data_IF_746444444344
#
_entry.id   IF_746444444344
#
_cell.length_a   1.000
_cell.length_b   1.000
_cell.length_c   1.000
_cell.angle_alpha   90.00
_cell.angle_beta   90.00
_cell.angle_gamma   90.00
#
_symmetry.space_group_name_H-M   'P 1'
#
loop_
_entity.id
_entity.type
_entity.pdbx_description
1 polymer ?
#
# COMPACT_ATOMS: atom_id res chain seq x y z
N UNK A 1 2.87 -2.84 45.70
CA UNK A 1 1.90 -3.18 44.12
C UNK A 1 2.16 -2.44 43.61
N UNK A 2 2.91 -1.60 42.55
CA UNK A 2 3.13 -0.81 41.67
C UNK A 2 2.86 -1.23 40.21
N UNK A 3 1.63 -1.07 39.76
CA UNK A 3 1.63 -1.47 38.40
C UNK A 3 2.35 -0.59 37.14
N UNK A 4 2.94 -1.10 36.58
CA UNK A 4 3.41 -0.70 35.81
C UNK A 4 2.53 -0.65 34.29
N UNK A 5 2.06 0.36 33.98
CA UNK A 5 1.31 0.97 32.44
C UNK A 5 2.65 0.83 31.29
N UNK A 6 2.53 -0.39 30.75
CA UNK A 6 3.20 -0.13 29.30
C UNK A 6 2.85 0.51 28.29
N UNK A 7 3.58 1.26 28.04
CA UNK A 7 3.25 2.18 27.28
C UNK A 7 3.97 2.05 25.67
N UNK A 8 2.51 1.30 25.09
CA UNK A 8 2.81 1.31 23.34
C UNK A 8 4.22 2.12 23.16
N UNK A 9 4.78 1.47 22.72
CA UNK A 9 5.70 2.46 21.90
C UNK A 9 5.48 2.34 20.37
N UNK A 10 4.54 3.29 20.33
CA UNK A 10 4.30 4.40 18.69
C UNK A 10 4.97 4.61 17.99
N UNK A 11 6.53 4.31 17.72
CA UNK A 11 7.27 4.45 16.56
C UNK A 11 7.19 5.50 16.12
N UNK A 12 6.56 6.62 15.50
CA UNK A 12 6.15 6.89 13.88
C UNK A 12 7.38 6.56 13.43
N UNK A 13 6.51 5.75 11.98
CA UNK A 13 7.71 5.27 10.98
C UNK A 13 8.62 6.45 9.97
N UNK A 14 8.20 7.87 10.36
CA UNK A 14 8.75 8.76 10.23
C UNK A 14 10.31 8.48 10.73
N UNK A 15 10.75 7.94 11.82
CA UNK A 15 11.83 7.53 12.23
C UNK A 15 12.89 6.76 12.27
N UNK A 16 12.79 5.82 11.06
CA UNK A 16 12.91 4.36 10.76
C UNK A 16 14.33 5.57 9.71
N UNK A 17 15.05 4.97 9.77
CA UNK A 17 16.43 5.08 9.21
C UNK A 17 16.17 4.83 7.29
N UNK A 18 15.13 4.09 7.75
CA UNK A 18 14.94 3.64 5.94
C UNK A 18 13.92 4.63 5.56
N UNK A 19 13.15 5.15 6.11
CA UNK A 19 12.66 6.05 5.84
C UNK A 19 13.09 7.02 5.02
N UNK A 20 14.55 7.42 6.09
CA UNK A 20 15.42 8.82 5.50
C UNK A 20 15.95 8.50 4.25
N UNK A 21 16.66 7.35 4.11
CA UNK A 21 17.19 6.74 2.89
C UNK A 21 16.14 6.39 1.73
N UNK A 22 15.26 6.56 2.04
CA UNK A 22 14.35 6.42 0.72
C UNK A 22 13.96 7.90 -0.47
N UNK A 23 14.20 8.98 0.07
CA UNK A 23 14.58 9.93 -0.62
C UNK A 23 12.55 10.19 -0.01
N UNK A 24 12.46 10.36 1.00
CA UNK A 24 10.86 10.75 1.24
C UNK A 24 10.30 11.99 1.46
N UNK A 25 9.74 13.08 0.32
CA UNK A 25 9.51 13.80 0.44
C UNK A 25 7.81 14.41 1.49
N UNK A 26 8.49 15.19 2.84
CA UNK A 26 7.31 15.09 3.42
C UNK A 26 6.85 16.17 3.38
N UNK A 27 7.19 17.56 2.22
CA UNK A 27 6.42 18.56 2.45
C UNK A 27 5.76 18.63 1.45
N UNK A 28 5.22 17.69 0.23
CA UNK A 28 4.47 17.37 -0.90
C UNK A 28 3.78 16.31 -0.45
N UNK A 29 2.65 16.83 -0.91
CA UNK A 29 1.40 15.87 -0.68
C UNK A 29 1.58 14.63 -2.27
N UNK A 30 1.35 13.58 -1.12
CA UNK A 30 1.11 12.38 -2.66
C UNK A 30 0.05 11.69 -2.31
N UNK A 31 -0.30 11.20 -3.94
CA UNK A 31 -1.80 10.41 -4.06
C UNK A 31 -1.71 9.13 -3.04
N UNK A 32 -0.70 8.27 -2.59
CA UNK A 32 -0.51 7.35 -2.60
C UNK A 32 -0.92 7.38 -1.31
N UNK A 33 -0.89 8.40 -0.38
CA UNK A 33 -0.60 8.75 0.81
C UNK A 33 -2.03 9.28 1.28
N UNK A 34 -2.44 10.14 0.26
CA UNK A 34 -3.29 10.83 -0.08
C UNK A 34 -4.94 9.62 0.05
N UNK A 35 -5.04 8.79 -0.67
CA UNK A 35 -5.29 7.37 -1.08
C UNK A 35 -5.67 7.14 0.19
N UNK A 36 -4.69 6.38 0.88
CA UNK A 36 -4.56 6.00 2.54
C UNK A 36 -5.57 7.04 3.37
N UNK A 37 -5.03 7.75 3.36
CA UNK A 37 -5.93 8.64 4.44
C UNK A 37 -7.43 8.95 4.00
N UNK A 38 -7.95 8.69 3.14
CA UNK A 38 -9.50 8.45 2.45
C UNK A 38 -9.98 7.05 2.49
N UNK A 39 -9.13 6.22 2.88
CA UNK A 39 -9.52 4.74 3.65
C UNK A 39 -9.24 4.89 4.51
N UNK A 40 -8.84 5.66 6.18
CA UNK A 40 -8.20 5.62 6.95
C UNK A 40 -7.69 5.11 7.47
N UNK A 41 -6.08 5.12 6.93
CA UNK A 41 -4.84 4.54 7.04
C UNK A 41 -4.15 5.91 7.64
N UNK A 42 -3.16 5.36 8.50
CA UNK A 42 -2.16 6.26 9.18
C UNK A 42 -0.92 6.46 8.49
N UNK A 43 -0.46 5.80 6.95
CA UNK A 43 0.79 5.93 6.52
C UNK A 43 0.29 7.84 5.55
N UNK A 44 0.32 8.94 6.19
CA UNK A 44 0.14 10.06 5.30
C UNK A 44 0.41 10.76 6.62
N UNK A 45 0.96 12.11 5.58
CA UNK A 45 1.46 13.33 6.63
C UNK A 45 0.53 14.33 6.92
N UNK A 46 0.59 15.85 7.45
CA UNK A 46 -0.18 16.71 7.63
C UNK A 46 -0.77 17.41 6.14
N UNK A 47 0.30 17.27 5.04
CA UNK A 47 0.26 17.78 3.87
C UNK A 47 -0.83 16.93 3.10
N UNK A 48 -0.48 15.55 3.42
CA UNK A 48 -1.58 14.77 2.51
C UNK A 48 -2.96 14.61 3.19
N UNK A 49 -3.78 14.98 4.43
CA UNK A 49 -4.49 15.50 4.84
C UNK A 49 -5.29 16.65 4.40
N UNK A 50 -4.16 17.55 4.86
CA UNK A 50 -4.81 19.08 3.88
C UNK A 50 -5.17 19.17 2.56
N UNK A 51 -4.57 18.15 1.71
CA UNK A 51 -4.85 18.48 0.28
C UNK A 51 -6.20 17.19 0.17
N UNK A 52 -5.95 16.21 0.86
CA UNK A 52 -7.39 15.25 0.68
C UNK A 52 -8.68 16.26 1.42
N UNK A 53 -8.24 17.08 2.54
CA UNK A 53 -9.94 17.62 3.18
C UNK A 53 -9.89 18.72 1.72
N UNK A 54 -9.04 19.20 0.96
CA UNK A 54 -9.79 19.96 -0.26
C UNK A 54 -10.66 19.32 -1.07
N UNK A 55 -9.92 18.31 -1.44
CA UNK A 55 -10.58 17.22 -2.27
C UNK A 55 -12.05 16.40 -2.20
N UNK A 56 -11.72 16.62 -0.37
CA UNK A 56 -13.25 16.25 0.02
C UNK A 56 -14.42 17.26 0.26
N UNK A 57 -14.22 18.70 0.02
CA UNK A 57 -14.36 19.48 -0.04
C UNK A 57 -14.99 20.06 -1.65
N UNK A 58 -14.57 19.35 -2.55
CA UNK A 58 -15.39 19.47 -3.64
C UNK A 58 -15.80 18.17 -4.10
N UNK A 59 -15.37 17.48 -3.44
CA UNK A 59 -16.26 16.11 -4.00
C UNK A 59 -16.57 14.95 -2.32
N UNK A 60 -17.57 15.53 -1.67
CA UNK A 60 -17.56 14.58 -0.41
C UNK A 60 -17.99 13.46 -0.78
N UNK A 61 -18.09 12.36 -1.36
CA UNK A 61 -17.91 11.47 -1.91
C UNK A 61 -16.74 10.04 -1.81
N UNK A 62 -15.69 11.20 -2.54
CA UNK A 62 -14.19 10.54 -2.30
C UNK A 62 -14.25 9.50 -1.65
N UNK A 63 -14.53 9.51 -0.58
CA UNK A 63 -14.04 8.49 0.72
C UNK A 63 -14.24 7.25 0.66
N UNK A 64 -16.24 7.29 -0.14
CA UNK A 64 -17.22 6.31 -0.44
C UNK A 64 -16.41 5.55 -1.61
N UNK A 65 -15.97 6.37 -2.50
CA UNK A 65 -15.88 6.14 -3.95
C UNK A 65 -14.26 5.25 -3.63
N UNK A 66 -13.18 5.76 -2.73
CA UNK A 66 -12.19 4.91 -2.14
C UNK A 66 -12.44 3.39 -2.07
N UNK A 67 -13.64 3.37 -1.30
CA UNK A 67 -13.78 2.39 -0.31
C UNK A 67 -14.45 1.31 -1.75
N UNK A 68 -15.56 1.60 -2.31
CA UNK A 68 -15.87 1.09 -3.50
C UNK A 68 -15.45 0.35 -4.49
N UNK A 69 -13.93 1.35 -4.83
CA UNK A 69 -13.04 0.59 -5.53
C UNK A 69 -11.94 -0.25 -4.88
N UNK A 70 -11.56 -0.40 -3.33
CA UNK A 70 -11.05 -1.53 -2.58
C UNK A 70 -12.08 -2.55 -2.74
N UNK A 71 -13.44 -2.31 -2.51
CA UNK A 71 -14.17 -3.59 -2.39
C UNK A 71 -14.46 -4.30 -4.14
N UNK A 72 -14.22 -3.49 -5.26
CA UNK A 72 -14.19 -4.33 -6.42
C UNK A 72 -12.78 -4.72 -6.82
N UNK A 73 -11.59 -4.22 -6.15
CA UNK A 73 -10.66 -4.84 -6.03
C UNK A 73 -10.56 -6.41 -5.51
N UNK A 74 -11.29 -6.54 -4.82
CA UNK A 74 -11.33 -7.74 -3.83
C UNK A 74 -12.62 -8.92 -4.76
N UNK A 75 -12.99 -8.23 -5.33
CA UNK A 75 -14.31 -9.12 -6.28
C UNK A 75 -13.15 -9.47 -7.27
N UNK A 76 -12.36 -8.82 -8.01
CA UNK A 76 -11.51 -9.15 -8.99
C UNK A 76 -10.76 -9.94 -8.53
N UNK A 77 -10.09 -9.82 -7.82
CA UNK A 77 -9.00 -11.16 -7.12
C UNK A 77 -9.41 -12.51 -6.58
N UNK A 78 -10.79 -12.05 -6.48
CA UNK A 78 -11.62 -13.49 -6.23
C UNK A 78 -12.24 -14.28 -6.86
N UNK A 79 -12.28 -13.56 -8.17
CA UNK A 79 -12.91 -13.72 -9.39
C UNK A 79 -11.58 -14.17 -10.42
N UNK A 80 -10.92 -13.49 -10.66
CA UNK A 80 -9.49 -14.23 -11.04
C UNK A 80 -9.33 -15.71 -10.51
N UNK A 81 -8.88 -15.92 -9.52
CA UNK A 81 -8.15 -16.88 -8.30
C UNK A 81 -9.33 -18.09 -8.96
N UNK A 82 -10.85 -17.90 -8.94
CA UNK A 82 -11.99 -18.96 -9.18
C UNK A 82 -11.62 -19.64 -10.26
N UNK A 83 -11.23 -18.20 -11.56
CA UNK A 83 -10.84 -18.78 -12.75
C UNK A 83 -9.53 -19.68 -13.13
N UNK A 84 -8.46 -19.78 -12.12
CA UNK A 84 -7.59 -20.27 -12.20
C UNK A 84 -6.12 -19.58 -11.92
N UNK A 85 -6.49 -18.29 -12.30
CA UNK A 85 -5.39 -17.12 -12.35
C UNK A 85 -4.35 -17.09 -10.65
N UNK A 86 -3.16 -17.26 -10.59
CA UNK A 86 -2.90 -17.32 -9.44
C UNK A 86 -1.45 -16.30 -9.38
N UNK A 87 -1.20 -15.56 -10.42
CA UNK A 87 -0.09 -14.70 -10.04
C UNK A 87 -0.77 -12.97 -10.96
N UNK A 88 -0.26 -12.74 -9.57
CA UNK A 88 -0.71 -11.16 -9.95
C UNK A 88 0.24 -10.25 -10.17
N UNK A 89 0.38 -9.24 -10.37
CA UNK A 89 1.13 -8.15 -10.83
C UNK A 89 0.29 -6.69 -10.27
N UNK A 90 0.53 -6.11 -9.38
CA UNK A 90 0.06 -5.04 -8.61
C UNK A 90 0.38 -3.93 -9.12
N UNK A 91 0.43 -2.96 -10.34
CA UNK A 91 0.56 -1.68 -11.03
C UNK A 91 0.82 -0.37 -9.88
N UNK A 92 1.28 0.65 -9.56
CA UNK A 92 0.77 1.36 -8.66
C UNK A 92 0.10 1.08 -7.45
N UNK A 93 0.48 0.23 -6.85
CA UNK A 93 0.20 -0.90 -5.42
C UNK A 93 -0.08 0.25 -4.32
N UNK A 94 0.15 1.58 -4.53
CA UNK A 94 0.04 2.58 -3.22
C UNK A 94 0.91 2.26 -1.70
N UNK A 95 0.53 2.78 -1.25
CA UNK A 95 0.68 2.10 0.58
C UNK A 95 -0.59 1.12 1.00
N UNK A 96 -0.24 -0.10 1.55
CA UNK A 96 -1.21 -1.22 1.70
C UNK A 96 -1.83 -0.80 2.54
N UNK A 97 -2.78 -0.81 2.81
CA UNK A 97 -3.80 -0.66 4.09
C UNK A 97 -4.29 -1.84 4.41
N UNK A 98 -5.36 -2.22 4.35
CA UNK A 98 -6.39 -3.13 4.31
C UNK A 98 -6.88 -3.60 3.06
N UNK A 99 -7.58 -5.07 3.32
CA UNK A 99 -7.41 -6.03 1.69
C UNK A 99 -6.53 -6.23 0.65
N UNK A 100 -5.13 -5.82 1.19
CA UNK A 100 -4.82 -6.13 -0.13
C UNK A 100 -4.55 -7.37 -1.07
N UNK A 101 -3.67 -7.51 -2.26
CA UNK A 101 -4.31 -8.43 -3.29
C UNK A 101 -3.42 -9.56 -2.60
N UNK A 102 -2.04 -9.36 -2.00
CA UNK A 102 -1.64 -10.84 -1.62
C UNK A 102 -2.69 -11.03 -0.05
N UNK A 103 -3.20 -10.61 0.34
CA UNK A 103 -3.69 -10.71 1.73
C UNK A 103 -4.97 -12.01 1.20
N UNK A 104 -5.86 -11.08 0.11
CA UNK A 104 -7.02 -11.98 -0.77
C UNK A 104 -6.46 -13.04 -1.23
N UNK A 105 -5.28 -13.11 -1.93
CA UNK A 105 -4.73 -14.22 -2.81
C UNK A 105 -4.51 -15.17 -2.34
N UNK A 106 -3.40 -14.96 -0.91
CA UNK A 106 -2.70 -15.96 -0.17
C UNK A 106 -3.97 -16.63 0.46
N UNK A 107 -4.90 -16.24 1.18
CA UNK A 107 -6.44 -16.91 1.90
C UNK A 107 -6.87 -17.38 0.96
N UNK A 108 -7.04 -17.77 -0.20
CA UNK A 108 -7.59 -18.79 -1.29
C UNK A 108 -6.97 -19.47 -1.77
N UNK A 109 -5.50 -18.84 -1.63
CA UNK A 109 -4.46 -19.63 -2.34
C UNK A 109 -3.54 -19.74 -2.27
N UNK A 110 -2.73 -20.41 -1.12
CA UNK A 110 -1.53 -19.88 -0.12
C UNK A 110 -0.03 -20.49 -1.50
N UNK A 111 -0.35 -21.04 -2.74
CA UNK A 111 0.48 -20.97 -3.37
C UNK A 111 0.51 -19.07 -4.54
N UNK A 112 -0.81 -19.15 -4.44
CA UNK A 112 -0.49 -17.53 -5.45
C UNK A 112 0.56 -16.45 -5.21
N UNK A 113 0.92 -15.80 -6.55
CA UNK A 113 2.27 -14.94 -6.32
C UNK A 113 1.71 -13.83 -6.69
N UNK A 114 2.24 -12.65 -5.70
CA UNK A 114 2.35 -11.30 -6.19
C UNK A 114 3.16 -10.57 -5.88
N UNK A 115 3.45 -9.80 -7.07
CA UNK A 115 4.26 -8.76 -7.35
C UNK A 115 3.53 -7.42 -7.33
N UNK A 116 4.35 -6.43 -6.11
CA UNK A 116 3.88 -5.15 -6.00
C UNK A 116 5.09 -4.16 -6.70
N UNK A 117 3.99 -3.15 -7.64
CA UNK A 117 5.60 -2.18 -7.93
C UNK A 117 4.46 -0.66 -7.71
N UNK A 118 5.77 -0.28 -7.51
CA UNK A 118 4.97 1.59 -7.22
C UNK A 118 6.47 2.64 -6.90
N UNK A 119 6.24 3.28 -7.76
CA UNK A 119 7.49 4.65 -7.61
C UNK A 119 7.28 5.35 -6.41
N UNK A 120 6.29 5.77 -5.64
CA UNK A 120 6.24 6.17 -4.19
C UNK A 120 7.14 5.86 -3.17
N UNK A 121 8.33 6.40 -2.59
CA UNK A 121 9.49 5.26 -1.83
C UNK A 121 8.69 4.76 -0.34
N UNK A 122 7.63 6.01 -0.29
CA UNK A 122 6.85 5.84 1.38
C UNK A 122 5.79 4.29 1.03
N UNK A 123 5.30 4.30 -0.01
CA UNK A 123 4.21 3.13 -0.44
C UNK A 123 5.35 1.86 -0.53
N UNK A 124 6.35 1.55 -1.27
CA UNK A 124 7.78 0.56 -1.30
C UNK A 124 8.46 0.51 -0.08
N UNK A 125 8.51 1.50 0.59
CA UNK A 125 8.85 1.33 2.31
C UNK A 125 8.00 0.57 3.38
N UNK A 126 6.83 1.31 3.50
CA UNK A 126 5.72 0.19 4.15
C UNK A 126 5.30 -0.86 3.75
N UNK A 127 5.30 -1.62 2.40
CA UNK A 127 5.06 -2.55 1.56
C UNK A 127 5.97 -3.63 2.02
N UNK A 128 6.86 -3.32 1.99
CA UNK A 128 8.18 -4.23 2.72
C UNK A 128 7.94 -4.60 3.90
N UNK A 129 7.39 -3.33 4.91
CA UNK A 129 7.57 -3.49 6.63
C UNK A 129 5.86 -4.79 6.26
N UNK A 130 5.03 -4.56 6.31
CA UNK A 130 4.09 -4.60 6.22
C UNK A 130 3.99 -6.61 5.62
N UNK A 131 4.61 -6.76 4.14
CA UNK A 131 4.95 -7.93 3.75
C UNK A 131 6.13 -8.71 3.96
N UNK A 132 7.21 -8.51 4.28
CA UNK A 132 8.72 -8.77 4.83
C UNK A 132 8.23 -9.98 5.21
N UNK A 133 9.21 -11.16 4.41
CA UNK A 133 9.29 -12.90 4.61
C UNK A 133 7.93 -13.24 4.34
N UNK A 134 6.94 -12.83 2.99
CA UNK A 134 6.16 -13.82 2.53
C UNK A 134 6.92 -13.84 0.85
N UNK A 135 7.33 -15.31 1.17
CA UNK A 135 8.17 -15.74 -0.01
C UNK A 135 7.34 -15.78 -1.39
N UNK A 136 5.78 -15.74 -1.21
CA UNK A 136 5.29 -15.79 -2.98
C UNK A 136 4.98 -13.89 -3.14
N UNK A 137 5.35 -12.86 -2.27
CA UNK A 137 5.04 -12.00 -2.42
C UNK A 137 6.56 -10.92 -2.45
N UNK A 138 6.54 -10.06 -3.60
CA UNK A 138 7.60 -9.20 -4.10
C UNK A 138 6.96 -7.79 -3.87
N UNK A 139 8.07 -6.93 -3.77
CA UNK A 139 8.11 -5.58 -3.61
C UNK A 139 9.02 -4.65 -4.66
N UNK A 140 8.80 -4.20 -5.55
CA UNK A 140 9.86 -3.82 -6.23
C UNK A 140 9.53 -2.22 -6.59
N UNK A 141 10.72 -1.15 -6.40
CA UNK A 141 10.49 0.58 -6.46
C UNK A 141 10.73 0.36 -8.23
N UNK A 142 9.82 1.01 -9.15
CA UNK A 142 9.79 0.80 -10.62
C UNK A 142 9.03 1.93 -10.80
N UNK A 143 8.86 2.66 -11.91
CA UNK A 143 7.88 3.62 -12.56
C UNK A 143 7.16 2.46 -14.12
N UNK A 144 6.26 2.76 -13.52
CA UNK A 144 5.28 1.36 -14.21
C UNK A 144 5.03 2.04 -15.86
N UNK A 145 5.71 3.25 -16.32
CA UNK A 145 5.72 3.42 -17.86
C UNK A 145 7.01 2.85 -17.97
N UNK A 146 7.68 2.31 -17.36
CA UNK A 146 9.12 1.78 -18.09
C UNK A 146 8.69 0.22 -17.86
N UNK A 147 7.94 0.17 -18.81
CA UNK A 147 7.24 -1.90 -18.89
C UNK A 147 8.54 -2.71 -18.92
N UNK A 148 9.45 -1.88 -20.00
CA UNK A 148 10.98 -3.32 -19.54
C UNK A 148 11.25 -3.51 -18.73
N UNK A 149 11.43 -2.15 -17.68
CA UNK A 149 12.21 -2.32 -16.15
C UNK A 149 11.16 -2.72 -15.16
N UNK A 150 9.94 -2.78 -15.47
CA UNK A 150 9.26 -3.58 -14.52
C UNK A 150 8.92 -5.12 -14.79
N UNK A 151 9.28 -5.26 -15.96
CA UNK A 151 9.27 -6.97 -16.34
C UNK A 151 10.30 -7.53 -16.30
N UNK A 152 11.32 -7.11 -15.98
CA UNK A 152 12.99 -7.34 -15.68
C UNK A 152 13.21 -7.48 -14.19
N UNK A 153 12.53 -6.85 -13.22
CA UNK A 153 12.39 -6.57 -11.87
C UNK A 153 12.42 -8.04 -11.15
N UNK A 154 13.11 -8.28 -10.18
CA UNK A 154 13.08 -9.63 -9.46
C UNK A 154 11.98 -9.76 -8.69
N UNK A 155 11.10 -10.70 -8.83
CA UNK A 155 9.91 -11.13 -8.39
C UNK A 155 8.63 -11.03 -9.45
N UNK A 156 9.08 -10.01 -10.45
CA UNK A 156 7.99 -10.18 -11.50
C UNK A 156 7.87 -11.12 -12.35
#
# INVERSE_FOLDING_TARGET
MTAQSGGAAGGTWRESERALEAGIDYDRANAARIYDYLLGGACNFAVDREQASKILAQNPDMAYVCRANRDFLRRAVEWCLAHGITQFLDLGSGVPTAGNVHEIALAHRPEARVAYVDFEPVAVAHAHEVIGGLENVSVTRADMRDAQGVLAAPGV
#
